data_IF_605125712043
#
_entry.id   IF_605125712043
#
_cell.length_a   1.000
_cell.length_b   1.000
_cell.length_c   1.000
_cell.angle_alpha   90.00
_cell.angle_beta   90.00
_cell.angle_gamma   90.00
#
_symmetry.space_group_name_H-M   'P 1'
#
loop_
_entity.id
_entity.type
_entity.pdbx_description
1 polymer ?
#
# COMPACT_ATOMS: atom_id res chain seq x y z
N UNK A 1 -1.02 12.61 -11.08
CA UNK A 1 0.31 12.18 -10.73
C UNK A 1 0.82 11.88 -9.27
N UNK A 2 -0.24 10.97 -8.50
CA UNK A 2 0.22 11.10 -6.94
C UNK A 2 0.55 9.94 -6.18
N UNK A 3 0.46 8.59 -6.83
CA UNK A 3 0.56 7.10 -6.00
C UNK A 3 1.85 7.12 -5.85
N UNK A 4 3.23 7.59 -6.64
CA UNK A 4 4.25 7.26 -6.29
C UNK A 4 4.79 7.62 -5.81
N UNK A 5 4.55 8.88 -5.00
CA UNK A 5 5.27 9.64 -3.97
C UNK A 5 4.44 9.05 -2.68
N UNK A 6 3.51 8.57 -2.49
CA UNK A 6 2.42 7.93 -1.37
C UNK A 6 3.17 6.35 -0.87
N UNK A 7 3.08 5.57 -1.77
CA UNK A 7 4.08 4.39 -1.22
C UNK A 7 5.76 4.56 -1.40
N UNK A 8 6.52 5.72 -1.80
CA UNK A 8 7.80 5.55 -1.19
C UNK A 8 7.51 6.52 0.02
N UNK A 9 6.46 7.43 0.32
CA UNK A 9 6.73 7.96 2.10
C UNK A 9 6.10 7.09 2.60
N UNK A 10 5.44 6.05 2.58
CA UNK A 10 5.35 4.65 3.80
C UNK A 10 6.26 4.12 3.84
N UNK A 11 6.89 3.43 2.58
CA UNK A 11 8.10 3.28 3.17
C UNK A 11 9.22 4.20 3.90
N UNK A 12 9.75 5.43 3.21
CA UNK A 12 10.31 6.30 4.22
C UNK A 12 9.88 6.17 5.99
N UNK A 13 8.21 6.13 5.71
CA UNK A 13 7.80 6.57 7.03
C UNK A 13 8.48 4.86 8.24
N UNK A 14 8.60 3.94 7.69
CA UNK A 14 9.53 2.40 7.70
C UNK A 14 7.58 1.73 7.90
N UNK A 15 6.89 2.14 7.46
CA UNK A 15 5.03 1.13 7.36
C UNK A 15 5.89 0.35 6.20
N UNK A 16 5.13 -0.87 6.34
CA UNK A 16 4.93 -2.18 5.74
C UNK A 16 3.99 -2.14 4.09
N UNK A 17 4.28 -1.99 3.26
CA UNK A 17 3.44 -1.90 2.19
C UNK A 17 2.89 -3.36 1.75
N UNK A 18 1.07 -3.67 1.88
CA UNK A 18 0.60 -4.51 1.14
C UNK A 18 0.02 -4.92 0.38
N UNK A 19 -0.19 -5.59 -0.82
CA UNK A 19 -1.33 -5.60 -1.85
C UNK A 19 -2.02 -6.67 -1.58
N UNK A 20 -2.94 -7.09 -1.48
CA UNK A 20 -4.12 -8.01 -0.95
C UNK A 20 -3.48 -9.03 0.03
N UNK A 21 -2.75 -8.51 0.74
CA UNK A 21 -2.15 -9.02 1.73
C UNK A 21 -0.69 -9.96 1.45
N UNK A 22 -0.21 -9.25 0.94
CA UNK A 22 1.11 -10.22 0.22
C UNK A 22 1.97 -8.76 0.84
N UNK A 23 3.14 -8.81 1.00
CA UNK A 23 3.89 -8.21 1.44
C UNK A 23 4.90 -7.48 0.03
N UNK A 24 4.91 -6.03 -0.02
CA UNK A 24 5.43 -5.75 -1.42
C UNK A 24 6.68 -4.96 -0.71
N UNK A 25 8.15 -5.13 -1.83
CA UNK A 25 9.18 -4.72 -1.14
C UNK A 25 9.52 -3.95 -2.10
N UNK A 26 10.60 -2.82 -1.88
CA UNK A 26 10.98 -1.85 -3.15
C UNK A 26 11.10 -2.28 -4.62
N UNK A 27 11.53 -4.01 -4.80
CA UNK A 27 11.54 -4.63 -6.28
C UNK A 27 10.37 -4.39 -6.92
N UNK A 28 9.10 -4.57 -6.39
CA UNK A 28 7.45 -4.49 -6.83
C UNK A 28 6.89 -3.55 -6.70
N UNK A 29 7.32 -2.32 -5.72
CA UNK A 29 7.25 -0.90 -5.98
C UNK A 29 6.30 -0.29 -6.62
N UNK A 30 7.03 -0.05 -7.55
CA UNK A 30 7.15 0.64 -9.02
C UNK A 30 6.03 -0.20 -10.27
N UNK A 31 5.75 -1.66 -9.69
CA UNK A 31 4.67 -1.93 -10.46
C UNK A 31 3.37 -2.51 -9.52
N UNK A 32 3.05 -2.40 -8.54
CA UNK A 32 2.14 -1.98 -7.62
C UNK A 32 2.03 -0.93 -7.90
N UNK A 33 2.43 0.23 -7.83
CA UNK A 33 2.02 1.66 -7.49
C UNK A 33 1.52 1.91 -9.67
N UNK A 34 2.03 1.04 -10.76
CA UNK A 34 1.00 1.30 -12.00
C UNK A 34 0.09 0.34 -11.95
N UNK A 35 -0.47 -0.51 -11.13
CA UNK A 35 -1.55 -1.18 -10.82
C UNK A 35 -2.54 -0.17 -10.17
N UNK A 36 -2.10 0.26 -8.66
CA UNK A 36 -2.96 0.60 -8.05
C UNK A 36 -3.95 2.25 -9.04
N UNK A 37 -2.62 2.70 -9.61
CA UNK A 37 -2.96 4.07 -10.78
C UNK A 37 -4.21 3.22 -11.98
N UNK A 38 -3.47 2.68 -12.78
CA UNK A 38 -5.04 1.31 -13.92
C UNK A 38 -5.73 0.96 -13.13
N UNK A 39 -6.03 0.03 -11.68
CA UNK A 39 -7.02 -0.45 -11.29
C UNK A 39 -7.55 1.18 -10.12
N UNK A 40 -8.62 1.37 -10.26
CA UNK A 40 -9.40 2.35 -9.02
C UNK A 40 -9.98 1.50 -8.07
N UNK A 41 -10.34 0.02 -8.29
CA UNK A 41 -10.91 -0.89 -7.58
C UNK A 41 -9.93 -1.58 -6.18
N UNK A 42 -9.05 -0.87 -6.10
CA UNK A 42 -8.56 -1.24 -5.02
C UNK A 42 -8.76 -0.43 -3.45
N UNK A 43 -8.93 -0.57 -2.38
CA UNK A 43 -9.11 0.09 -1.34
C UNK A 43 -7.48 0.59 -0.48
N UNK A 44 -7.34 1.25 0.02
CA UNK A 44 -6.46 1.62 1.25
C UNK A 44 -6.46 1.73 2.41
N UNK A 45 -6.10 0.51 3.14
CA UNK A 45 -6.93 0.23 4.55
C UNK A 45 -5.17 0.33 5.49
N UNK A 46 -5.05 1.23 6.69
CA UNK A 46 -4.24 1.35 7.30
C UNK A 46 -4.32 0.25 8.41
N UNK A 47 -3.27 -0.34 9.05
CA UNK A 47 -3.18 -1.63 9.69
C UNK A 47 -2.24 -1.45 10.72
N UNK A 48 -3.01 -1.03 12.53
CA UNK A 48 -2.62 -0.72 13.32
C UNK A 48 -1.86 -1.87 14.30
N UNK A 49 -0.71 -1.90 15.20
CA UNK A 49 -0.50 -2.90 15.87
C UNK A 49 -0.91 -2.79 17.20
N UNK A 50 -2.08 -2.37 17.59
CA UNK A 50 -3.15 -2.83 18.45
C UNK A 50 -3.23 -1.55 19.29
N UNK A 51 -1.88 -0.72 19.36
CA UNK A 51 -1.26 0.41 20.10
C UNK A 51 -1.52 1.48 20.18
N UNK A 52 -2.43 1.49 18.53
CA UNK A 52 -2.94 3.01 17.75
C UNK A 52 -1.67 3.60 16.58
N UNK A 53 -0.73 3.13 16.90
CA UNK A 53 0.13 3.03 15.74
C UNK A 53 0.36 2.48 14.71
N UNK A 54 -0.24 2.71 13.52
CA UNK A 54 0.19 2.61 12.09
C UNK A 54 1.32 1.78 12.09
N UNK A 55 1.16 0.71 11.57
CA UNK A 55 2.70 -0.25 10.82
C UNK A 55 2.49 -0.58 9.66
N UNK A 56 1.54 -0.66 9.16
CA UNK A 56 1.23 -1.26 7.69
C UNK A 56 0.22 -0.42 7.22
N UNK A 57 0.21 -0.84 5.23
CA UNK A 57 -0.85 0.16 4.78
C UNK A 57 -1.07 -1.41 3.84
N UNK A 58 -2.16 -1.48 3.28
CA UNK A 58 -2.98 -2.80 3.04
C UNK A 58 -3.81 -2.23 1.89
N UNK A 59 -3.32 -3.01 0.41
CA UNK A 59 -4.19 -2.65 -0.64
C UNK A 59 -4.75 -3.61 -0.73
N UNK A 60 -6.48 -3.74 -0.95
CA UNK A 60 -7.17 -4.62 -1.16
C UNK A 60 -7.95 -4.38 -2.60
N UNK A 61 -8.33 -5.24 -3.21
CA UNK A 61 -9.21 -5.21 -4.56
C UNK A 61 -10.17 -5.33 -3.89
N UNK A 62 -11.39 -4.62 -3.70
CA UNK A 62 -12.71 -4.42 -3.88
C UNK A 62 -13.10 -5.10 -4.86
N UNK A 63 -13.80 -6.11 -4.72
CA UNK A 63 -14.34 -7.25 -5.29
C UNK A 63 -16.04 -6.41 -5.42
N UNK A 64 -16.45 -6.44 -5.95
CA UNK A 64 -18.24 -6.45 -6.27
C UNK A 64 -18.79 -7.50 -5.87
#
# INVERSE_FOLDING_TARGET
MANHDELSKYLSEGLAIRLDGIAISDVNLEHVNLILKEDDSYMKEFIDNGEGEICAVNFQKIRE
#
